data_IF_707539287236
#
_entry.id   IF_707539287236
#
_cell.length_a   1.000
_cell.length_b   1.000
_cell.length_c   1.000
_cell.angle_alpha   90.00
_cell.angle_beta   90.00
_cell.angle_gamma   90.00
#
_symmetry.space_group_name_H-M   'P 1'
#
loop_
_entity.id
_entity.type
_entity.pdbx_description
1 polymer ?
#
# COMPACT_ATOMS: atom_id res chain seq x y z
N UNK A 1 -22.23 62.00 32.11
CA UNK A 1 -22.51 62.61 31.03
C UNK A 1 -21.91 61.01 29.90
N UNK A 2 -22.49 60.67 29.04
CA UNK A 2 -22.55 59.47 28.67
C UNK A 2 -21.16 59.17 28.25
N UNK A 3 -20.30 58.17 28.26
CA UNK A 3 -20.08 57.34 27.13
C UNK A 3 -19.16 55.83 27.23
N UNK A 4 -19.42 54.75 26.98
CA UNK A 4 -18.74 53.35 26.97
C UNK A 4 -19.72 52.27 25.95
N UNK A 5 -19.97 53.11 25.20
CA UNK A 5 -20.21 52.13 23.95
C UNK A 5 -19.15 51.57 23.69
N UNK A 6 -18.90 50.03 23.46
CA UNK A 6 -18.06 48.08 22.87
C UNK A 6 -18.12 47.64 23.74
N UNK A 7 -19.27 46.75 24.58
CA UNK A 7 -18.96 45.42 25.06
C UNK A 7 -19.74 44.83 24.39
N UNK A 8 -20.54 44.25 23.88
CA UNK A 8 -21.59 43.31 23.20
C UNK A 8 -21.30 42.53 21.81
N UNK A 9 -20.04 41.82 21.99
CA UNK A 9 -20.04 40.78 21.10
C UNK A 9 -19.33 39.59 21.59
N UNK A 10 -20.52 38.98 22.30
CA UNK A 10 -20.28 37.47 22.74
C UNK A 10 -21.80 37.01 23.21
N UNK A 11 -22.77 36.83 22.20
CA UNK A 11 -23.89 36.29 21.98
C UNK A 11 -24.38 36.15 20.82
N UNK A 12 -23.68 35.31 19.84
CA UNK A 12 -24.21 34.12 18.68
C UNK A 12 -23.85 32.46 18.77
N UNK A 13 -23.82 32.20 20.02
CA UNK A 13 -23.69 30.52 20.24
C UNK A 13 -24.90 30.14 21.68
N UNK A 14 -26.64 30.47 20.75
CA UNK A 14 -27.06 29.51 21.14
C UNK A 14 -27.94 30.18 20.24
N UNK A 15 -28.87 29.07 19.28
CA UNK A 15 -29.41 27.81 19.96
C UNK A 15 -29.49 26.57 18.71
N UNK A 16 -28.96 25.79 18.91
CA UNK A 16 -29.58 24.39 18.14
C UNK A 16 -28.77 22.90 19.45
N UNK A 17 -29.19 22.98 20.31
CA UNK A 17 -29.72 22.07 21.34
C UNK A 17 -31.01 21.32 20.42
N UNK A 18 -30.83 20.76 19.43
CA UNK A 18 -31.34 19.47 19.11
C UNK A 18 -30.61 18.34 19.33
N UNK A 19 -31.35 17.46 20.39
CA UNK A 19 -31.45 16.07 20.68
C UNK A 19 -31.11 15.25 19.55
N UNK A 20 -29.61 15.14 18.71
CA UNK A 20 -29.20 13.93 18.26
C UNK A 20 -28.00 14.50 18.49
N UNK A 21 -26.56 13.66 18.13
CA UNK A 21 -25.39 13.59 18.78
C UNK A 21 -24.99 13.80 16.83
N UNK A 22 -24.94 15.13 16.38
CA UNK A 22 -24.01 15.86 15.79
C UNK A 22 -23.30 14.36 14.70
N UNK A 23 -23.57 14.01 13.52
CA UNK A 23 -23.32 12.94 12.98
C UNK A 23 -21.98 13.51 12.75
N UNK A 24 -20.88 13.06 12.85
CA UNK A 24 -19.94 13.33 11.94
C UNK A 24 -20.28 13.14 10.30
N UNK A 25 -20.31 13.72 9.28
CA UNK A 25 -20.52 12.96 8.22
C UNK A 25 -19.32 13.33 7.19
N UNK A 26 -18.64 14.51 7.55
CA UNK A 26 -17.03 14.69 7.20
C UNK A 26 -16.12 14.77 7.70
N UNK A 27 -14.79 14.27 7.22
CA UNK A 27 -13.56 14.59 7.61
C UNK A 27 -13.06 15.96 7.91
N UNK A 28 -12.88 16.11 9.28
CA UNK A 28 -11.85 17.36 9.83
C UNK A 28 -10.89 17.57 9.19
N UNK A 29 -10.05 17.79 8.21
CA UNK A 29 -8.65 17.27 7.74
C UNK A 29 -7.61 18.84 8.04
N UNK A 30 -7.98 19.57 8.75
CA UNK A 30 -7.16 20.90 9.35
C UNK A 30 -5.76 20.16 10.20
N UNK A 31 -6.10 18.98 10.54
CA UNK A 31 -4.27 18.08 10.73
C UNK A 31 -4.64 16.53 10.91
N UNK A 32 -3.73 16.14 10.93
CA UNK A 32 -3.57 14.54 10.88
C UNK A 32 -4.63 14.15 11.55
N UNK A 33 -4.35 14.72 12.98
CA UNK A 33 -5.14 14.44 14.45
C UNK A 33 -6.58 14.52 14.47
N UNK A 34 -7.14 15.48 13.64
CA UNK A 34 -8.50 15.95 13.51
C UNK A 34 -9.60 14.77 12.37
N UNK A 35 -8.16 14.60 11.36
CA UNK A 35 -8.87 13.58 10.45
C UNK A 35 -9.26 11.91 11.01
N UNK A 36 -7.91 11.68 12.04
CA UNK A 36 -8.36 10.29 12.56
C UNK A 36 -9.37 10.48 13.95
N UNK A 37 -9.68 11.76 14.39
CA UNK A 37 -11.03 11.89 15.31
C UNK A 37 -12.46 12.05 14.33
N UNK A 38 -12.14 12.16 13.20
CA UNK A 38 -13.16 12.45 12.27
C UNK A 38 -13.83 10.96 11.91
N UNK A 39 -13.16 10.49 11.22
CA UNK A 39 -12.85 9.06 11.31
C UNK A 39 -13.23 8.04 11.91
N UNK A 40 -13.14 7.86 13.08
CA UNK A 40 -13.44 7.42 14.04
C UNK A 40 -14.88 7.81 14.82
N UNK A 41 -15.21 8.72 14.54
CA UNK A 41 -16.60 9.22 14.74
C UNK A 41 -17.55 8.70 13.68
N UNK A 42 -17.36 8.85 12.45
CA UNK A 42 -18.18 8.53 11.35
C UNK A 42 -17.61 6.89 12.16
N UNK A 43 -17.12 5.91 11.94
CA UNK A 43 -17.11 4.38 12.23
C UNK A 43 -17.88 4.05 14.06
N UNK A 44 -18.54 5.17 14.38
CA UNK A 44 -19.46 4.80 15.18
C UNK A 44 -20.27 4.08 15.30
N UNK A 45 -21.00 2.85 15.42
CA UNK A 45 -21.75 1.83 15.53
C UNK A 45 -21.84 1.36 13.93
N UNK A 46 -20.36 1.12 13.29
CA UNK A 46 -20.03 0.17 12.55
C UNK A 46 -20.18 -1.39 13.02
N UNK A 47 -21.04 -2.18 12.12
CA UNK A 47 -20.30 -3.75 12.79
C UNK A 47 -19.12 -3.97 12.95
N UNK A 48 -18.66 -5.01 13.58
CA UNK A 48 -17.06 -5.44 14.07
C UNK A 48 -16.22 -5.75 12.41
N UNK A 49 -16.88 -6.68 11.61
CA UNK A 49 -16.33 -6.45 10.22
C UNK A 49 -16.12 -5.08 9.67
N UNK A 50 -17.28 -4.11 9.49
CA UNK A 50 -16.85 -3.03 8.42
C UNK A 50 -15.84 -2.59 9.37
N UNK A 51 -16.10 -1.93 10.90
CA UNK A 51 -14.79 -1.19 11.17
C UNK A 51 -13.37 -1.55 11.49
N UNK A 52 -13.35 -3.27 11.51
CA UNK A 52 -12.03 -3.58 10.96
C UNK A 52 -11.87 -3.11 9.79
N UNK A 53 -12.42 -3.28 8.70
CA UNK A 53 -12.18 -3.27 7.19
C UNK A 53 -11.57 -1.81 7.27
N UNK A 54 -11.95 -0.76 8.02
CA UNK A 54 -12.27 0.71 8.13
C UNK A 54 -10.90 1.13 8.32
N UNK A 55 -10.51 0.40 9.51
CA UNK A 55 -9.37 1.14 10.05
C UNK A 55 -7.85 0.37 9.41
N UNK A 56 -7.87 -1.03 8.72
CA UNK A 56 -7.58 -1.39 7.69
C UNK A 56 -6.87 -0.26 6.64
N UNK A 57 -7.99 0.52 5.96
CA UNK A 57 -8.31 1.47 4.80
C UNK A 57 -7.28 2.54 5.64
N UNK A 58 -7.96 3.10 6.59
CA UNK A 58 -7.12 4.31 7.41
C UNK A 58 -5.66 3.75 7.41
N UNK A 59 -5.05 3.22 8.07
CA UNK A 59 -3.34 2.54 7.82
C UNK A 59 -2.89 2.76 7.14
N UNK A 60 -3.38 2.41 5.47
CA UNK A 60 -3.12 2.09 4.13
C UNK A 60 -3.24 4.08 3.65
N UNK A 61 -3.82 4.59 4.02
CA UNK A 61 -4.37 5.58 3.88
C UNK A 61 -2.94 6.24 4.24
N UNK A 62 -2.73 6.81 5.64
CA UNK A 62 -1.49 6.67 6.35
C UNK A 62 0.11 6.37 5.62
N UNK A 63 0.02 5.31 5.13
CA UNK A 63 1.18 4.97 4.66
C UNK A 63 1.31 5.56 3.41
N UNK A 64 0.16 6.34 2.67
CA UNK A 64 0.20 7.02 1.53
C UNK A 64 0.42 8.25 1.49
N UNK A 65 -0.24 9.15 2.67
CA UNK A 65 0.07 10.09 2.60
C UNK A 65 0.34 10.58 4.43
N UNK A 66 2.14 10.76 4.57
CA UNK A 66 2.66 10.90 5.53
C UNK A 66 2.33 11.98 6.22
N UNK A 67 2.06 12.12 7.81
CA UNK A 67 2.13 13.17 8.34
C UNK A 67 0.71 14.40 7.88
N UNK A 68 0.88 15.45 7.71
CA UNK A 68 0.01 16.53 7.39
C UNK A 68 -0.89 16.13 6.26
N UNK A 69 0.07 15.68 5.52
CA UNK A 69 -0.53 15.15 4.13
C UNK A 69 -2.04 14.34 4.13
N UNK A 70 -2.04 13.86 5.32
CA UNK A 70 -3.44 12.18 5.54
C UNK A 70 -4.63 13.44 6.14
N UNK A 71 -4.45 14.64 6.13
CA UNK A 71 -5.41 15.39 6.60
C UNK A 71 -6.14 16.16 5.65
N UNK A 72 -4.83 16.51 5.09
CA UNK A 72 -5.03 17.37 3.59
C UNK A 72 -5.63 16.74 2.67
N UNK A 73 -5.22 15.49 2.41
CA UNK A 73 -5.95 14.62 1.55
C UNK A 73 -7.53 14.31 1.79
N UNK A 74 -7.58 13.99 3.46
CA UNK A 74 -9.52 13.69 3.35
C UNK A 74 -10.25 14.83 3.71
N UNK A 75 -9.45 16.15 4.19
CA UNK A 75 -10.01 17.40 4.25
C UNK A 75 -12.22 17.89 3.01
N UNK A 76 -12.54 17.90 4.55
CA UNK A 76 -13.79 17.84 3.67
C UNK A 76 -14.67 16.48 2.89
N UNK A 77 -14.01 15.47 2.88
CA UNK A 77 -14.49 14.22 2.11
C UNK A 77 -15.43 13.89 3.21
N UNK A 78 -16.38 13.03 2.66
CA UNK A 78 -17.82 11.98 3.06
C UNK A 78 -17.31 10.59 3.02
N UNK A 79 -17.86 9.87 3.27
CA UNK A 79 -17.88 8.16 3.56
C UNK A 79 -17.17 7.86 1.86
N UNK A 80 -18.17 8.43 0.99
CA UNK A 80 -17.61 8.24 -0.60
C UNK A 80 -16.66 8.55 -0.95
N UNK A 81 -16.47 9.48 -0.27
CA UNK A 81 -14.55 10.21 -0.88
C UNK A 81 -13.95 9.85 0.01
N UNK A 82 -14.21 9.41 0.68
CA UNK A 82 -13.35 8.25 1.80
C UNK A 82 -12.81 7.49 1.22
N UNK A 83 -13.83 6.30 0.65
CA UNK A 83 -13.89 5.10 -0.42
C UNK A 83 -13.23 5.57 -1.64
N UNK A 84 -13.25 6.19 -2.04
CA UNK A 84 -12.89 6.63 -3.51
C UNK A 84 -10.80 7.14 -3.68
N UNK A 85 -11.04 7.65 -2.17
CA UNK A 85 -9.58 7.83 -2.04
C UNK A 85 -8.83 6.44 -1.47
N UNK A 86 -9.37 5.62 -0.51
CA UNK A 86 -8.83 4.20 -0.57
C UNK A 86 -8.75 3.06 -1.56
N UNK A 87 -9.74 3.58 -2.49
CA UNK A 87 -9.54 2.61 -4.14
C UNK A 87 -8.80 2.90 -5.21
N UNK A 88 -8.29 4.38 -5.03
CA UNK A 88 -7.30 5.07 -5.31
C UNK A 88 -5.34 4.41 -4.61
N UNK A 89 -5.41 4.46 -3.70
CA UNK A 89 -4.81 4.01 -2.66
C UNK A 89 -4.28 2.64 -3.02
N UNK A 90 -5.49 1.76 -3.19
CA UNK A 90 -5.35 0.43 -3.22
C UNK A 90 -4.57 0.30 -4.95
N UNK A 91 -4.81 0.73 -5.62
CA UNK A 91 -4.52 0.90 -7.08
C UNK A 91 -2.94 1.26 -7.01
N UNK A 92 -2.36 2.49 -6.30
CA UNK A 92 -0.93 2.77 -6.24
C UNK A 92 -0.20 1.98 -5.85
N UNK A 93 -0.48 1.46 -4.33
CA UNK A 93 0.26 0.09 -4.07
C UNK A 93 0.50 -0.86 -4.74
N UNK A 94 -0.50 -1.27 -5.33
CA UNK A 94 -0.61 -2.73 -6.30
C UNK A 94 0.42 -1.99 -7.59
N UNK A 95 0.53 -1.11 -8.02
CA UNK A 95 1.13 -0.50 -8.73
C UNK A 95 2.60 -0.95 -8.95
N UNK A 96 2.79 -0.15 -7.29
CA UNK A 96 4.04 0.24 -7.10
C UNK A 96 5.00 -1.05 -6.60
N UNK A 97 4.13 -2.06 -5.66
CA UNK A 97 4.06 -3.47 -6.08
C UNK A 97 5.06 -4.44 -7.26
N UNK A 98 4.09 -4.22 -7.95
CA UNK A 98 3.83 -5.01 -9.15
C UNK A 98 5.82 -4.15 -9.93
N UNK A 99 6.15 -2.66 -9.69
CA UNK A 99 7.01 -2.57 -10.24
C UNK A 99 8.33 -2.78 -9.50
N UNK A 100 7.65 -2.96 -8.40
CA UNK A 100 8.88 -3.15 -7.10
C UNK A 100 9.35 -4.60 -7.47
N UNK A 101 8.15 -5.49 -7.36
CA UNK A 101 8.55 -6.97 -7.80
C UNK A 101 9.51 -7.58 -8.88
N UNK A 102 9.01 -6.61 -10.45
CA UNK A 102 9.49 -6.60 -11.65
C UNK A 102 11.07 -5.83 -11.27
N UNK A 103 11.41 -5.43 -11.04
CA UNK A 103 13.11 -4.30 -10.74
C UNK A 103 13.70 -5.42 -9.93
N UNK A 104 13.18 -6.01 -8.76
CA UNK A 104 13.71 -7.17 -8.21
C UNK A 104 14.52 -8.07 -8.46
N UNK A 105 13.07 -8.62 -9.32
CA UNK A 105 13.72 -9.88 -10.37
C UNK A 105 14.23 -9.63 -11.34
N UNK A 106 14.14 -8.51 -11.82
CA UNK A 106 14.88 -8.45 -12.86
C UNK A 106 16.37 -7.93 -12.93
N UNK A 107 16.62 -7.81 -11.90
CA UNK A 107 18.29 -7.25 -11.10
C UNK A 107 18.84 -8.65 -11.01
N UNK A 108 17.88 -9.35 -10.21
CA UNK A 108 18.22 -10.71 -10.42
C UNK A 108 18.36 -12.02 -11.27
N UNK A 109 17.94 -11.30 -12.55
CA UNK A 109 18.27 -11.73 -13.38
C UNK A 109 19.48 -11.40 -14.23
N UNK A 110 19.51 -10.12 -14.60
CA UNK A 110 20.84 -9.49 -14.63
C UNK A 110 22.26 -10.15 -13.65
N UNK A 111 22.07 -10.27 -12.54
CA UNK A 111 23.30 -10.54 -12.24
C UNK A 111 23.40 -12.42 -12.31
N UNK A 112 22.44 -12.97 -12.43
CA UNK A 112 22.89 -14.64 -12.85
C UNK A 112 23.67 -14.80 -14.22
N UNK A 113 22.80 -13.66 -15.49
CA UNK A 113 23.16 -13.47 -16.71
C UNK A 113 24.58 -13.48 -16.63
N UNK A 114 24.71 -12.64 -15.61
CA UNK A 114 26.41 -11.90 -16.00
C UNK A 114 27.48 -12.84 -15.45
N UNK A 115 27.15 -13.47 -14.29
CA UNK A 115 27.56 -14.84 -13.52
C UNK A 115 28.04 -15.81 -14.83
N UNK A 116 27.14 -16.15 -15.08
CA UNK A 116 27.06 -17.42 -16.72
C UNK A 116 28.11 -16.75 -17.57
N UNK A 117 28.09 -15.88 -17.51
CA UNK A 117 28.95 -14.92 -18.79
C UNK A 117 30.43 -14.79 -18.37
N UNK A 118 30.44 -14.58 -17.38
CA UNK A 118 31.85 -14.52 -16.53
C UNK A 118 32.47 -16.19 -16.20
N UNK A 119 31.63 -16.63 -15.88
CA UNK A 119 31.98 -18.40 -16.04
C UNK A 119 32.50 -18.96 -17.20
N UNK A 120 31.34 -18.48 -18.08
CA UNK A 120 31.42 -19.06 -19.85
C UNK A 120 32.84 -18.42 -20.54
N UNK A 121 33.44 -17.33 -20.73
CA UNK A 121 34.40 -16.75 -21.02
C UNK A 121 35.65 -17.28 -19.98
N UNK A 122 35.82 -17.61 -18.79
CA UNK A 122 37.09 -17.84 -18.09
C UNK A 122 37.08 -19.11 -18.60
N UNK A 123 35.80 -20.28 -19.10
CA UNK A 123 36.28 -21.72 -19.33
C UNK A 123 36.59 -21.30 -20.65
N UNK A 124 36.00 -20.75 -21.55
CA UNK A 124 36.72 -21.08 -22.96
C UNK A 124 38.39 -20.25 -23.03
N UNK A 125 38.43 -19.18 -22.05
CA UNK A 125 39.69 -18.24 -22.41
C UNK A 125 41.07 -19.54 -21.66
N UNK A 126 40.52 -20.38 -20.72
CA UNK A 126 41.17 -21.62 -20.19
C UNK A 126 41.02 -22.78 -21.33
N UNK A 127 41.00 -22.73 -22.55
CA UNK A 127 41.12 -23.90 -23.24
C UNK A 127 40.36 -24.86 -22.91
N UNK A 128 38.84 -24.77 -22.53
CA UNK A 128 37.93 -25.65 -22.23
C UNK A 128 37.16 -26.53 -23.59
N UNK A 129 37.31 -27.15 -24.08
CA UNK A 129 36.64 -27.47 -25.90
C UNK A 129 35.59 -28.33 -25.38
N UNK A 130 35.33 -28.87 -23.85
CA UNK A 130 34.36 -29.38 -23.99
C UNK A 130 33.07 -29.03 -23.37
N UNK A 131 33.41 -27.27 -22.58
CA UNK A 131 32.70 -26.56 -22.14
C UNK A 131 31.41 -26.45 -22.77
N UNK A 132 30.32 -27.00 -22.07
CA UNK A 132 28.75 -26.75 -22.50
C UNK A 132 28.14 -26.01 -21.68
N UNK A 133 28.08 -24.10 -21.46
CA UNK A 133 27.33 -23.70 -20.45
C UNK A 133 25.90 -24.08 -20.31
N UNK A 134 25.22 -24.42 -21.50
CA UNK A 134 23.65 -25.42 -21.13
C UNK A 134 23.62 -26.44 -19.69
N UNK A 135 24.66 -27.65 -20.30
CA UNK A 135 24.84 -28.42 -19.36
C UNK A 135 25.26 -28.78 -18.18
N UNK A 136 26.58 -27.44 -18.14
CA UNK A 136 27.70 -27.48 -16.76
C UNK A 136 26.57 -27.35 -15.58
N UNK A 137 26.87 -27.98 -14.54
CA UNK A 137 26.04 -27.67 -12.94
C UNK A 137 26.23 -26.03 -12.48
N UNK A 138 27.11 -25.64 -12.96
CA UNK A 138 27.34 -24.17 -12.28
C UNK A 138 26.92 -23.25 -13.12
N UNK A 139 26.41 -23.81 -14.42
CA UNK A 139 25.67 -22.71 -15.46
C UNK A 139 24.42 -23.21 -15.46
N UNK A 140 23.75 -24.14 -15.83
CA UNK A 140 22.56 -24.68 -15.73
C UNK A 140 21.46 -24.37 -14.72
N UNK A 141 22.31 -24.60 -13.76
CA UNK A 141 21.48 -24.00 -12.49
C UNK A 141 21.21 -22.31 -12.42
N UNK A 142 22.33 -21.79 -12.92
CA UNK A 142 22.01 -20.04 -12.98
C UNK A 142 20.83 -20.07 -14.24
N UNK A 143 20.58 -20.89 -15.18
CA UNK A 143 19.89 -20.83 -16.21
C UNK A 143 18.67 -21.04 -15.81
N UNK A 144 18.59 -22.16 -15.14
CA UNK A 144 17.16 -22.93 -14.62
C UNK A 144 16.59 -21.65 -13.45
N UNK A 145 17.39 -21.19 -12.62
CA UNK A 145 16.81 -20.01 -11.73
C UNK A 145 16.20 -18.91 -12.69
N UNK A 146 16.95 -17.83 -13.67
CA UNK A 146 16.48 -17.57 -14.54
C UNK A 146 15.15 -17.83 -15.67
N UNK A 147 15.06 -18.72 -15.72
CA UNK A 147 13.72 -18.95 -15.93
C UNK A 147 12.40 -19.07 -15.25
N UNK A 148 12.31 -19.88 -14.18
CA UNK A 148 12.13 -19.49 -12.73
C UNK A 148 11.79 -18.09 -12.63
N UNK A 149 12.55 -17.62 -12.85
CA UNK A 149 12.37 -16.04 -12.55
C UNK A 149 11.39 -14.93 -13.60
N UNK A 150 11.99 -15.32 -14.88
CA UNK A 150 10.97 -14.90 -16.20
C UNK A 150 9.60 -15.50 -15.74
N UNK A 151 9.29 -16.65 -15.54
CA UNK A 151 7.93 -17.25 -15.34
C UNK A 151 7.22 -16.35 -13.67
N UNK A 152 8.06 -16.28 -12.83
CA UNK A 152 7.64 -15.20 -11.79
C UNK A 152 7.27 -14.14 -12.29
N UNK A 153 7.72 -13.00 -13.24
CA UNK A 153 7.39 -11.63 -13.83
C UNK A 153 6.44 -11.99 -15.06
N UNK A 154 6.05 -13.13 -15.34
CA UNK A 154 5.06 -13.23 -16.27
C UNK A 154 3.86 -13.75 -15.93
N UNK A 155 3.55 -14.68 -14.32
CA UNK A 155 2.82 -14.61 -13.37
C UNK A 155 2.31 -13.12 -12.79
N UNK A 156 3.33 -12.53 -12.19
CA UNK A 156 3.04 -10.91 -11.55
C UNK A 156 2.07 -10.53 -12.80
N UNK A 157 3.01 -10.19 -13.92
CA UNK A 157 2.33 -9.91 -14.94
C UNK A 157 0.86 -9.86 -15.62
N UNK A 158 0.34 -11.21 -15.02
CA UNK A 158 -1.03 -11.70 -15.61
C UNK A 158 -2.11 -11.63 -14.32
N UNK A 159 -1.46 -11.49 -13.00
CA UNK A 159 -2.38 -11.03 -12.26
C UNK A 159 -3.39 -9.84 -12.17
N UNK A 160 -4.48 -10.12 -12.00
CA UNK A 160 -5.63 -8.87 -11.91
C UNK A 160 -5.43 -8.63 -10.97
N UNK A 161 -5.30 -6.96 -10.48
CA UNK A 161 -5.20 -5.97 -9.14
C UNK A 161 -6.08 -6.71 -7.84
N UNK A 162 -6.94 -7.45 -7.89
CA UNK A 162 -8.35 -8.05 -6.74
C UNK A 162 -6.84 -9.24 -6.39
N UNK A 163 -6.58 -9.88 -7.30
CA UNK A 163 -5.76 -10.85 -7.13
C UNK A 163 -3.89 -10.95 -6.50
N UNK A 164 -3.98 -9.67 -7.23
CA UNK A 164 -2.76 -8.71 -6.59
C UNK A 164 -2.80 -8.67 -5.39
N UNK A 165 -4.03 -7.89 -4.62
CA UNK A 165 -4.09 -7.26 -3.81
C UNK A 165 -4.28 -8.14 -2.44
N UNK A 166 -5.25 -9.65 -3.19
CA UNK A 166 -5.55 -10.86 -2.19
C UNK A 166 -3.79 -11.39 -1.71
N UNK A 167 -3.26 -11.27 -2.60
CA UNK A 167 -2.38 -12.46 -2.32
C UNK A 167 -0.67 -11.33 -1.69
N UNK A 168 -0.61 -9.77 -2.44
CA UNK A 168 0.70 -9.21 -2.19
C UNK A 168 0.08 -8.21 -1.24
N UNK A 169 -1.19 -7.62 -1.40
CA UNK A 169 -1.67 -6.31 -0.86
C UNK A 169 -1.35 -6.24 0.90
N UNK A 170 -1.84 -5.03 1.58
CA UNK A 170 -1.34 -5.08 2.99
C UNK A 170 -1.75 -5.73 3.74
N UNK A 171 -1.16 -6.81 4.25
CA UNK A 171 -1.87 -8.23 5.09
C UNK A 171 -1.85 -7.27 6.39
N UNK A 172 -2.66 -6.80 6.84
CA UNK A 172 -3.33 -6.37 8.20
C UNK A 172 -4.57 -7.15 8.61
N UNK A 173 -5.47 -7.57 7.37
CA UNK A 173 -6.60 -8.16 7.98
C UNK A 173 -6.89 -9.64 7.91
N UNK A 174 -6.33 -10.13 6.90
CA UNK A 174 -6.00 -11.46 6.28
C UNK A 174 -4.79 -12.52 6.95
N UNK A 175 -4.15 -11.09 7.54
CA UNK A 175 -2.79 -12.17 8.10
C UNK A 175 -3.51 -12.84 9.65
N UNK A 176 -4.50 -11.92 10.65
CA UNK A 176 -5.16 -12.12 11.52
C UNK A 176 -6.51 -12.65 11.77
N UNK A 177 -6.72 -13.72 10.89
CA UNK A 177 -7.49 -14.89 11.07
C UNK A 177 -7.36 -16.07 10.27
N UNK A 178 -5.66 -16.33 9.46
CA UNK A 178 -5.25 -17.48 9.23
C UNK A 178 -3.75 -17.31 8.86
N UNK A 179 -3.04 -18.25 9.89
CA UNK A 179 -1.78 -18.44 10.07
C UNK A 179 -1.38 -20.08 8.94
N UNK A 180 -0.99 -18.84 7.58
CA UNK A 180 -0.33 -19.53 6.82
C UNK A 180 0.20 -18.99 5.42
N UNK A 181 -0.10 -17.93 5.36
CA UNK A 181 0.92 -16.98 4.25
C UNK A 181 2.48 -17.18 4.64
N UNK A 182 3.13 -17.88 3.68
CA UNK A 182 4.48 -18.60 4.04
C UNK A 182 5.11 -17.36 3.56
N UNK A 183 6.38 -17.21 4.68
CA UNK A 183 7.27 -16.59 4.43
C UNK A 183 8.43 -16.29 3.28
N UNK A 184 8.41 -15.65 2.32
CA UNK A 184 9.35 -16.30 0.98
C UNK A 184 11.09 -17.07 2.10
N UNK A 185 10.76 -18.27 1.96
CA UNK A 185 12.01 -18.70 1.94
C UNK A 185 12.03 -20.06 0.82
#
# INVERSE_FOLDING_TARGET
MFSLKKAVLVASMIVLAACGESKITEVDGTTSASADQSLKAMMKGMKDNEYLQMAGDIKMLHARYPGEEFGKALNGKDMDGFNAEVADTKKFFIQRGKERSNTEIQADIDELVQKNKEFTDFRIQSGDTSFDPANHPFTSKNLSRIENYKQKQATLASLSDDDYWKEYGCGCYQSSLGATANPLK
#
